data_IF_213425555585
#
_entry.id   IF_213425555585
#
_cell.length_a   1.000
_cell.length_b   1.000
_cell.length_c   1.000
_cell.angle_alpha   90.00
_cell.angle_beta   90.00
_cell.angle_gamma   90.00
#
_symmetry.space_group_name_H-M   'P 1'
#
loop_
_entity.id
_entity.type
_entity.pdbx_description
1 polymer ?
#
# COMPACT_ATOMS: atom_id res chain seq x y z
N UNK A 1 14.34 -13.05 16.77
CA UNK A 1 14.07 -11.97 15.54
C UNK A 1 14.80 -12.23 14.34
N UNK A 2 16.16 -12.44 13.87
CA UNK A 2 16.52 -12.50 12.58
C UNK A 2 15.87 -13.76 12.18
N UNK A 3 15.70 -15.27 12.63
CA UNK A 3 15.36 -16.31 12.13
C UNK A 3 13.89 -16.06 11.73
N UNK A 4 13.17 -15.24 12.59
CA UNK A 4 11.19 -15.26 12.67
C UNK A 4 10.84 -14.52 11.31
N UNK A 5 12.13 -13.11 11.45
CA UNK A 5 11.92 -12.84 10.47
C UNK A 5 12.23 -13.00 8.92
N UNK A 6 12.92 -13.64 9.22
CA UNK A 6 13.79 -14.52 7.54
C UNK A 6 12.60 -16.06 6.89
N UNK A 7 12.06 -16.22 8.08
CA UNK A 7 10.92 -17.13 7.76
C UNK A 7 10.00 -16.78 6.92
N UNK A 8 9.44 -15.33 7.62
CA UNK A 8 8.33 -14.94 7.08
C UNK A 8 8.36 -13.97 5.72
N UNK A 9 9.92 -13.35 5.54
CA UNK A 9 10.41 -13.05 4.27
C UNK A 9 10.41 -14.01 3.70
N UNK A 10 10.97 -15.33 3.72
CA UNK A 10 10.79 -16.41 2.72
C UNK A 10 9.38 -16.92 2.35
N UNK A 11 8.38 -16.98 3.26
CA UNK A 11 6.95 -17.34 3.38
C UNK A 11 6.36 -16.52 2.28
N UNK A 12 6.22 -14.70 2.50
CA UNK A 12 5.93 -13.86 1.99
C UNK A 12 6.38 -14.19 0.40
N UNK A 13 7.90 -14.02 0.19
CA UNK A 13 8.39 -14.03 -1.21
C UNK A 13 8.08 -15.19 -2.31
N UNK A 14 7.64 -16.30 -1.02
CA UNK A 14 7.43 -17.16 -2.36
C UNK A 14 5.91 -17.97 -2.64
N UNK A 15 4.97 -17.00 -1.94
CA UNK A 15 3.47 -17.47 -1.88
C UNK A 15 2.20 -16.57 -2.13
N UNK A 16 3.18 -15.27 -1.70
CA UNK A 16 2.10 -13.62 -1.80
C UNK A 16 2.46 -12.71 -3.03
N UNK A 17 1.61 -13.10 -4.17
CA UNK A 17 1.59 -12.12 -5.73
C UNK A 17 1.38 -11.06 -5.56
N UNK A 18 1.32 -10.49 -6.16
CA UNK A 18 0.73 -8.75 -6.47
C UNK A 18 -0.16 -9.13 -5.87
N UNK A 19 -0.76 -7.91 -5.48
CA UNK A 19 -2.30 -7.53 -5.30
C UNK A 19 -3.01 -7.38 -6.58
N UNK A 20 -2.42 -6.99 -7.68
CA UNK A 20 -3.62 -7.47 -8.78
C UNK A 20 -3.67 -8.47 -9.24
N UNK A 21 -2.78 -9.52 -8.98
CA UNK A 21 -3.04 -10.82 -9.12
C UNK A 21 -4.21 -11.24 -8.17
N UNK A 22 -4.18 -11.04 -7.05
CA UNK A 22 -4.82 -11.43 -5.83
C UNK A 22 -6.26 -11.12 -6.35
N UNK A 23 -6.30 -9.54 -6.56
CA UNK A 23 -8.04 -9.40 -7.24
C UNK A 23 -8.32 -9.76 -8.17
N UNK A 24 -7.86 -10.51 -8.90
CA UNK A 24 -7.71 -11.17 -10.59
C UNK A 24 -8.36 -12.84 -9.65
N UNK A 25 -8.02 -13.32 -8.96
CA UNK A 25 -8.76 -14.34 -8.17
C UNK A 25 -9.34 -14.28 -7.90
N UNK A 26 -9.75 -13.56 -6.97
CA UNK A 26 -10.78 -13.12 -6.06
C UNK A 26 -12.22 -13.08 -6.84
N UNK A 27 -11.72 -11.87 -8.01
CA UNK A 27 -12.92 -11.89 -8.93
C UNK A 27 -13.20 -13.38 -9.25
N UNK A 28 -12.13 -13.99 -10.29
CA UNK A 28 -12.73 -15.35 -10.65
C UNK A 28 -13.63 -16.38 -9.93
N UNK A 29 -12.71 -16.30 -8.49
CA UNK A 29 -13.93 -17.14 -7.15
C UNK A 29 -15.44 -16.32 -6.92
N UNK A 30 -15.12 -15.60 -6.80
CA UNK A 30 -16.94 -14.66 -6.80
C UNK A 30 -17.57 -14.98 -8.22
N UNK A 31 -16.62 -15.01 -9.32
CA UNK A 31 -17.50 -15.33 -10.56
C UNK A 31 -17.98 -16.72 -10.60
N UNK A 32 -16.73 -17.67 -10.06
CA UNK A 32 -17.34 -19.23 -9.73
C UNK A 32 -18.73 -19.65 -8.60
N UNK A 33 -18.68 -19.04 -7.69
CA UNK A 33 -19.67 -18.78 -6.64
C UNK A 33 -20.77 -18.45 -7.32
N UNK A 34 -21.10 -17.12 -7.80
CA UNK A 34 -22.09 -16.66 -8.52
C UNK A 34 -22.99 -17.30 -9.31
N UNK A 35 -22.10 -18.58 -10.07
CA UNK A 35 -23.02 -19.68 -10.59
C UNK A 35 -22.99 -20.73 -10.33
N UNK A 36 -21.74 -21.30 -9.45
CA UNK A 36 -21.98 -22.89 -8.70
C UNK A 36 -23.35 -22.77 -7.58
N UNK A 37 -23.25 -21.32 -6.86
CA UNK A 37 -23.69 -21.11 -5.46
C UNK A 37 -25.13 -20.47 -5.53
N UNK A 38 -25.47 -19.83 -6.11
CA UNK A 38 -26.36 -18.25 -6.93
C UNK A 38 -26.98 -18.53 -7.98
N UNK A 39 -26.32 -19.96 -8.82
CA UNK A 39 -27.21 -20.84 -9.84
C UNK A 39 -27.20 -19.78 -10.89
N UNK A 40 -26.30 -18.43 -11.00
CA UNK A 40 -26.71 -17.66 -11.91
C UNK A 40 -25.99 -17.95 -13.42
N UNK A 41 -26.93 -17.34 -14.47
CA UNK A 41 -26.30 -18.00 -16.14
C UNK A 41 -24.93 -17.19 -16.21
N UNK A 42 -24.07 -17.75 -17.11
CA UNK A 42 -22.85 -17.16 -17.58
C UNK A 42 -22.98 -15.81 -17.56
N UNK A 43 -23.96 -15.48 -19.26
CA UNK A 43 -24.38 -14.33 -19.56
C UNK A 43 -24.74 -13.05 -18.22
N UNK A 44 -25.64 -13.15 -17.22
CA UNK A 44 -26.15 -12.56 -16.18
C UNK A 44 -24.42 -12.33 -14.96
N UNK A 45 -23.79 -13.18 -14.46
CA UNK A 45 -22.77 -13.12 -14.48
C UNK A 45 -21.55 -12.44 -14.39
N UNK A 46 -21.33 -12.29 -16.30
CA UNK A 46 -20.88 -11.42 -16.49
C UNK A 46 -21.30 -9.96 -16.95
N UNK A 47 -22.32 -9.89 -16.88
CA UNK A 47 -23.43 -8.42 -16.85
C UNK A 47 -23.51 -7.47 -15.47
N UNK A 48 -23.22 -8.82 -14.70
CA UNK A 48 -23.16 -8.30 -12.86
C UNK A 48 -21.68 -7.62 -12.59
N UNK A 49 -21.09 -8.21 -13.06
CA UNK A 49 -19.53 -7.87 -12.91
C UNK A 49 -18.93 -6.79 -13.89
N UNK A 50 -19.59 -6.37 -14.57
CA UNK A 50 -18.78 -5.90 -16.03
C UNK A 50 -19.50 -4.47 -15.48
N UNK A 51 -21.37 -4.60 -15.08
CA UNK A 51 -21.87 -3.16 -14.76
C UNK A 51 -21.23 -2.43 -13.30
N UNK A 52 -20.64 -3.71 -12.38
CA UNK A 52 -20.04 -3.26 -11.13
C UNK A 52 -18.45 -2.50 -11.53
N UNK A 53 -17.87 -2.82 -12.15
CA UNK A 53 -16.64 -2.27 -12.50
C UNK A 53 -16.28 -0.62 -12.44
N UNK A 54 -17.79 -0.47 -12.72
CA UNK A 54 -17.79 1.09 -13.26
C UNK A 54 -18.15 2.03 -11.97
N UNK A 55 -18.68 1.40 -11.05
CA UNK A 55 -19.53 1.99 -9.88
C UNK A 55 -18.12 2.84 -8.81
N UNK A 56 -17.20 2.14 -8.75
CA UNK A 56 -15.67 2.92 -8.15
C UNK A 56 -15.09 3.67 -9.02
N UNK A 57 -15.46 4.08 -10.07
CA UNK A 57 -14.70 4.99 -10.97
C UNK A 57 -14.67 6.48 -10.35
N UNK A 58 -15.36 6.84 -9.73
CA UNK A 58 -14.80 8.30 -8.81
C UNK A 58 -14.18 8.40 -7.71
N UNK A 59 -14.20 7.02 -7.38
CA UNK A 59 -13.47 6.78 -5.90
C UNK A 59 -12.44 6.49 -6.48
N UNK A 60 -11.87 5.72 -7.57
CA UNK A 60 -10.79 5.85 -8.09
C UNK A 60 -9.69 6.79 -8.41
N UNK A 61 -10.74 7.71 -9.35
CA UNK A 61 -9.77 8.90 -9.53
C UNK A 61 -9.93 10.38 -7.92
N UNK A 62 -10.56 9.95 -7.10
CA UNK A 62 -10.82 10.97 -6.00
C UNK A 62 -8.46 9.96 -5.44
N UNK A 63 -9.12 8.79 -5.44
CA UNK A 63 -8.23 8.00 -4.60
C UNK A 63 -6.03 8.33 -6.08
N UNK A 64 -6.75 8.59 -6.96
CA UNK A 64 -5.54 8.70 -8.02
C UNK A 64 -4.97 10.08 -7.79
N UNK A 65 -6.32 11.59 -7.70
CA UNK A 65 -5.80 12.74 -6.90
C UNK A 65 -4.80 13.06 -5.67
N UNK A 66 -5.73 12.08 -4.95
CA UNK A 66 -4.97 12.09 -3.65
C UNK A 66 -3.53 11.93 -3.15
N UNK A 67 -3.10 10.31 -4.21
CA UNK A 67 -1.84 9.91 -4.31
C UNK A 67 -0.96 11.11 -5.23
N UNK A 68 -1.32 11.79 -6.26
CA UNK A 68 -0.41 12.81 -6.96
C UNK A 68 -0.78 13.59 -6.61
N UNK A 69 -1.61 14.46 -5.83
CA UNK A 69 -1.08 15.06 -4.77
C UNK A 69 -0.02 15.16 -3.72
N UNK A 70 -0.59 14.31 -2.66
CA UNK A 70 1.03 13.99 -2.08
C UNK A 70 2.21 13.62 -2.62
N UNK A 71 1.96 12.81 -4.05
CA UNK A 71 3.24 12.90 -4.73
C UNK A 71 4.02 14.12 -4.77
N UNK A 72 3.72 15.38 -5.39
CA UNK A 72 4.03 16.63 -6.05
C UNK A 72 4.11 17.30 -4.86
N UNK A 73 3.29 17.01 -3.53
CA UNK A 73 3.87 18.08 -2.14
C UNK A 73 5.34 17.31 -1.68
N UNK A 74 5.24 16.07 -1.72
CA UNK A 74 6.82 15.63 -0.90
C UNK A 74 8.11 15.50 -1.64
N UNK A 75 7.62 15.70 -3.42
CA UNK A 75 9.05 16.17 -4.43
C UNK A 75 9.12 18.09 -4.34
N UNK A 76 8.10 18.52 -3.31
CA UNK A 76 8.44 19.99 -3.44
C UNK A 76 9.74 20.52 -3.02
N UNK A 77 10.23 21.49 -3.57
CA UNK A 77 11.60 22.21 -2.83
C UNK A 77 11.80 22.56 -1.66
N UNK A 78 10.28 22.73 -0.95
CA UNK A 78 10.30 22.87 0.59
C UNK A 78 10.54 21.78 0.95
N UNK A 79 9.93 20.72 0.83
CA UNK A 79 10.17 19.69 1.74
C UNK A 79 11.25 18.89 1.46
N UNK A 80 11.78 19.10 0.13
CA UNK A 80 13.09 18.38 -0.05
C UNK A 80 14.45 18.59 0.68
N UNK A 81 14.23 20.02 0.68
CA UNK A 81 14.95 20.62 1.54
C UNK A 81 14.86 20.47 3.16
N UNK A 82 13.38 20.11 4.02
CA UNK A 82 13.29 19.58 5.33
C UNK A 82 13.91 18.31 5.35
N UNK A 83 13.43 17.08 4.04
CA UNK A 83 14.13 15.97 4.54
C UNK A 83 15.99 16.18 4.31
N UNK A 84 16.37 16.71 3.01
CA UNK A 84 17.89 16.83 3.60
C UNK A 84 18.33 17.41 4.40
N UNK A 85 17.73 18.06 5.59
CA UNK A 85 18.06 18.88 6.87
C UNK A 85 17.87 18.09 7.63
N UNK A 86 16.85 16.80 7.88
CA UNK A 86 16.76 15.85 8.73
C UNK A 86 17.83 14.92 8.58
N UNK A 87 18.06 14.07 7.22
CA UNK A 87 18.63 12.70 6.88
C UNK A 87 20.16 13.48 7.57
N UNK A 88 20.45 14.70 7.28
CA UNK A 88 22.12 15.50 7.89
C UNK A 88 22.49 14.82 9.00
N UNK A 89 21.60 14.76 10.19
CA UNK A 89 21.86 14.61 11.10
C UNK A 89 21.89 13.05 11.70
N UNK A 90 21.49 12.55 10.76
CA UNK A 90 21.62 10.77 10.88
C UNK A 90 22.98 10.26 10.96
N UNK A 91 22.87 9.50 11.83
CA UNK A 91 24.32 8.82 11.41
C UNK A 91 24.45 6.90 11.44
N UNK A 92 23.38 6.46 12.22
CA UNK A 92 23.95 5.05 12.77
C UNK A 92 22.65 4.36 11.43
N UNK A 93 22.72 3.53 11.63
CA UNK A 93 21.44 2.39 10.94
C UNK A 93 20.14 2.53 11.67
N UNK A 94 20.01 1.93 12.58
CA UNK A 94 19.15 2.41 13.80
C UNK A 94 18.49 3.86 13.63
N UNK A 95 18.98 4.44 13.70
CA UNK A 95 18.82 5.56 13.74
C UNK A 95 17.92 6.18 12.59
N UNK A 96 18.28 5.40 11.43
CA UNK A 96 18.08 6.18 10.26
C UNK A 96 16.58 5.03 9.74
N UNK A 97 16.46 3.80 10.22
CA UNK A 97 14.92 3.12 10.78
C UNK A 97 14.54 4.09 11.27
N UNK A 98 14.83 4.63 12.63
CA UNK A 98 13.39 5.38 13.33
C UNK A 98 13.06 6.44 12.61
N UNK A 99 13.96 7.03 12.09
CA UNK A 99 13.42 8.58 11.19
C UNK A 99 12.48 8.13 10.39
N UNK A 100 12.89 7.17 9.05
CA UNK A 100 12.54 6.86 8.15
C UNK A 100 11.04 6.62 8.36
N UNK A 101 10.55 5.04 9.37
CA UNK A 101 9.29 5.24 9.71
C UNK A 101 8.66 6.30 10.85
N UNK A 102 9.16 7.04 11.54
CA UNK A 102 8.27 8.53 12.15
C UNK A 102 8.30 9.18 11.07
N UNK A 103 8.79 9.68 9.77
CA UNK A 103 8.97 10.78 8.99
C UNK A 103 7.36 9.77 8.23
N UNK A 104 7.30 8.42 7.66
CA UNK A 104 6.16 7.87 7.43
C UNK A 104 5.16 8.27 7.99
N UNK A 105 5.00 7.77 9.05
CA UNK A 105 4.12 7.76 10.61
C UNK A 105 3.25 8.70 10.49
N UNK A 106 4.41 9.72 10.95
CA UNK A 106 3.66 11.04 11.13
C UNK A 106 3.17 11.50 9.85
N UNK A 107 3.83 11.34 8.70
CA UNK A 107 3.37 11.88 7.37
C UNK A 107 1.88 11.36 6.97
N UNK A 108 1.64 10.02 7.41
CA UNK A 108 0.45 9.29 7.05
C UNK A 108 -0.68 9.16 7.93
N UNK A 109 -0.48 9.88 9.24
CA UNK A 109 -1.36 10.28 10.81
C UNK A 109 -1.83 11.33 10.37
N UNK A 110 -1.09 12.42 9.20
CA UNK A 110 -1.37 13.87 8.73
C UNK A 110 -2.62 13.73 7.71
N UNK A 111 -1.75 12.94 6.58
CA UNK A 111 -2.71 12.86 5.65
C UNK A 111 -1.92 11.04 4.83
N UNK A 112 -2.63 10.31 4.79
CA UNK A 112 -2.13 8.56 4.31
C UNK A 112 -1.34 9.28 2.69
N UNK A 113 -2.06 10.22 2.06
CA UNK A 113 -0.88 9.94 0.67
C UNK A 113 0.10 10.41 0.33
N UNK A 114 0.09 11.74 1.04
CA UNK A 114 1.22 12.34 1.17
C UNK A 114 2.85 11.23 1.95
N UNK A 115 1.85 10.77 3.54
CA UNK A 115 3.19 10.00 4.30
C UNK A 115 3.39 8.71 3.40
N UNK A 116 2.90 7.84 2.40
CA UNK A 116 3.44 6.90 1.67
C UNK A 116 4.35 7.36 0.72
N UNK A 117 4.37 8.66 -0.11
CA UNK A 117 5.71 9.14 -0.49
C UNK A 117 6.83 9.85 0.11
N UNK A 118 6.11 10.36 1.35
CA UNK A 118 7.39 10.89 1.79
C UNK A 118 8.42 10.08 2.73
N UNK A 119 7.71 9.10 3.29
CA UNK A 119 7.72 7.96 3.96
C UNK A 119 9.41 7.03 3.19
N UNK A 120 8.82 6.91 1.45
CA UNK A 120 9.58 6.46 1.06
C UNK A 120 10.98 7.23 0.30
N UNK A 121 10.68 8.41 -0.05
CA UNK A 121 11.59 9.54 -0.21
C UNK A 121 12.54 9.24 0.85
N UNK A 122 12.16 9.47 2.25
CA UNK A 122 13.08 9.96 2.90
C UNK A 122 13.85 8.65 3.44
N UNK A 123 13.35 7.17 3.23
CA UNK A 123 13.76 6.28 3.35
C UNK A 123 15.48 5.66 2.62
N UNK A 124 14.79 6.40 0.48
CA UNK A 124 15.96 6.41 -0.05
C UNK A 124 17.02 7.37 0.61
N UNK A 125 16.82 8.54 1.01
CA UNK A 125 18.03 9.56 1.35
C UNK A 125 18.53 8.94 1.93
N UNK A 126 18.05 8.43 3.18
CA UNK A 126 18.69 7.66 4.09
C UNK A 126 19.70 6.37 3.90
N UNK A 127 19.25 5.42 2.95
CA UNK A 127 19.80 4.36 2.35
C UNK A 127 20.92 4.70 1.92
N UNK A 128 21.27 5.79 1.02
CA UNK A 128 22.51 6.18 0.19
C UNK A 128 23.08 6.92 1.07
N UNK A 129 22.91 7.96 2.51
CA UNK A 129 23.57 8.75 2.98
C UNK A 129 24.27 7.74 4.25
N UNK A 130 23.50 6.82 4.78
CA UNK A 130 24.20 5.98 5.88
C UNK A 130 24.24 4.73 5.51
N UNK A 131 25.65 3.98 5.49
CA UNK A 131 25.99 2.71 5.44
C UNK A 131 25.95 1.78 6.42
N UNK A 132 25.71 0.51 6.02
CA UNK A 132 24.90 -0.37 6.69
C UNK A 132 23.65 0.11 7.16
N UNK A 133 22.72 0.75 6.22
CA UNK A 133 21.37 0.25 6.13
C UNK A 133 20.90 -0.40 5.80
N UNK A 134 20.09 -1.59 5.91
CA UNK A 134 19.67 -2.64 5.12
C UNK A 134 18.45 -1.98 4.53
N UNK A 135 18.65 -1.68 3.22
CA UNK A 135 17.69 -1.22 1.84
C UNK A 135 16.07 -1.96 1.81
N UNK A 136 15.79 -3.31 2.28
CA UNK A 136 14.32 -3.37 2.17
C UNK A 136 13.81 -3.26 3.42
N UNK A 137 14.78 -3.14 4.80
CA UNK A 137 13.95 -2.79 6.04
C UNK A 137 13.58 -1.14 6.12
N UNK A 138 14.91 -0.78 5.82
CA UNK A 138 14.16 0.79 5.49
C UNK A 138 13.35 1.65 4.95
N UNK A 139 13.02 0.68 3.71
CA UNK A 139 11.74 0.76 3.17
C UNK A 139 10.69 0.26 3.70
N UNK A 140 10.08 -1.31 4.14
CA UNK A 140 9.31 -1.53 4.71
C UNK A 140 8.95 -0.33 6.30
N UNK A 141 10.40 -0.54 6.48
CA UNK A 141 9.80 1.01 7.83
C UNK A 141 9.04 1.86 8.05
N UNK A 142 9.40 2.91 6.78
CA UNK A 142 9.01 3.96 6.10
C UNK A 142 7.17 3.63 5.59
N UNK A 143 6.81 2.44 4.85
CA UNK A 143 5.60 1.86 4.56
C UNK A 143 4.61 1.62 5.41
N UNK A 144 5.99 1.06 6.77
CA UNK A 144 5.07 0.29 8.13
C UNK A 144 4.36 1.76 8.57
N UNK A 145 4.87 3.01 8.59
CA UNK A 145 4.03 3.99 9.21
C UNK A 145 2.73 4.49 8.69
N UNK A 146 2.08 3.63 7.33
CA UNK A 146 0.77 3.46 6.91
C UNK A 146 0.09 2.86 8.11
N UNK A 147 0.23 2.17 9.11
CA UNK A 147 -0.34 1.95 10.48
C UNK A 147 -1.34 2.96 10.72
N UNK A 148 -0.76 3.89 10.36
CA UNK A 148 -1.82 5.44 11.36
C UNK A 148 -2.50 5.71 10.56
N UNK A 149 -2.67 5.70 9.26
CA UNK A 149 -3.49 5.93 8.23
C UNK A 149 -4.76 5.95 8.69
N UNK A 150 -5.38 5.04 9.49
CA UNK A 150 -6.63 5.07 10.11
C UNK A 150 -6.99 5.62 11.46
N UNK A 151 -6.14 6.19 11.91
CA UNK A 151 -6.02 6.76 13.42
C UNK A 151 -5.85 8.26 13.54
N UNK A 152 -5.38 8.80 12.13
CA UNK A 152 -5.01 10.09 11.76
C UNK A 152 -6.07 10.68 11.14
N UNK A 153 -5.66 12.40 11.04
CA UNK A 153 -6.56 12.89 10.66
C UNK A 153 -7.45 13.09 9.04
N UNK A 154 -6.81 12.29 8.18
CA UNK A 154 -7.03 12.10 6.78
C UNK A 154 -7.72 10.64 6.76
N UNK A 155 -8.14 9.70 8.56
CA UNK A 155 -8.60 8.98 8.39
C UNK A 155 -10.09 8.49 7.70
N UNK A 156 -10.69 7.70 6.18
CA UNK A 156 -11.40 8.13 5.80
C UNK A 156 -12.67 7.70 5.94
N UNK A 157 -12.78 6.95 7.17
CA UNK A 157 -14.20 6.45 7.34
C UNK A 157 -14.21 7.34 8.53
N UNK A 158 -13.45 7.55 9.70
CA UNK A 158 -13.75 8.45 10.63
C UNK A 158 -14.48 9.81 9.87
N UNK A 159 -13.76 10.38 8.34
CA UNK A 159 -13.98 11.56 8.76
C UNK A 159 -15.15 11.71 7.45
N UNK A 160 -15.47 10.50 7.12
CA UNK A 160 -16.56 10.01 5.92
C UNK A 160 -18.45 10.13 6.66
N UNK A 161 -17.83 9.20 8.34
CA UNK A 161 -19.10 9.03 8.42
C UNK A 161 -19.31 10.65 10.20
N UNK A 162 -18.51 11.36 9.69
CA UNK A 162 -18.66 13.08 10.50
C UNK A 162 -19.23 13.76 9.63
N UNK A 163 -19.96 13.55 8.40
CA UNK A 163 -20.22 14.32 7.20
C UNK A 163 -21.26 14.18 6.87
N UNK A 164 -22.16 14.70 6.92
CA UNK A 164 -23.74 14.94 6.85
C UNK A 164 -24.15 14.76 5.44
N UNK A 165 -24.95 13.48 4.88
CA UNK A 165 -25.65 13.02 3.87
C UNK A 165 -24.56 11.73 3.54
N UNK A 166 -23.87 11.23 4.38
CA UNK A 166 -23.08 10.09 4.30
C UNK A 166 -24.03 8.73 4.23
N UNK A 167 -23.54 7.89 3.14
CA UNK A 167 -24.47 6.38 3.15
C UNK A 167 -25.28 5.87 4.05
N UNK A 168 -24.68 5.68 5.48
CA UNK A 168 -24.97 5.04 6.39
C UNK A 168 -25.71 5.80 7.54
N UNK A 169 -25.55 7.24 7.18
CA UNK A 169 -26.78 8.30 8.15
C UNK A 169 -27.78 7.80 8.72
N UNK A 170 -28.67 7.40 7.98
CA UNK A 170 -30.32 6.68 8.67
C UNK A 170 -29.85 5.64 9.44
N UNK A 171 -28.88 5.14 9.62
CA UNK A 171 -28.84 3.35 10.69
C UNK A 171 -27.77 3.68 11.73
N UNK A 172 -26.81 5.38 11.37
CA UNK A 172 -25.99 5.44 12.66
C UNK A 172 -26.12 6.88 12.59
N UNK A 173 -26.63 7.68 12.78
CA UNK A 173 -26.34 9.10 12.26
C UNK A 173 -25.17 9.36 12.13
N UNK A 174 -24.75 10.86 12.63
CA UNK A 174 -23.84 11.52 11.85
C UNK A 174 -22.61 11.23 13.24
N UNK A 175 -21.42 10.48 13.20
CA UNK A 175 -20.55 10.26 14.65
C UNK A 175 -19.41 11.03 14.49
N UNK A 176 -19.60 12.14 15.40
CA UNK A 176 -18.41 13.61 15.19
C UNK A 176 -17.00 13.15 15.49
N UNK A 177 -15.92 13.45 15.32
CA UNK A 177 -14.53 12.85 15.26
C UNK A 177 -13.78 13.07 16.88
N UNK A 178 -14.74 13.85 17.90
CA UNK A 178 -14.32 13.30 19.42
C UNK A 178 -14.48 12.28 19.70
N UNK A 179 -15.34 11.40 19.08
CA UNK A 179 -16.04 9.98 19.52
C UNK A 179 -14.83 8.99 18.05
N UNK A 180 -14.42 9.57 17.61
CA UNK A 180 -13.22 8.43 16.82
C UNK A 180 -12.12 9.13 16.54
N UNK A 181 -11.10 9.80 16.44
CA UNK A 181 -9.85 9.70 15.97
C UNK A 181 -9.65 11.01 17.04
N UNK A 182 -10.47 11.48 17.54
CA UNK A 182 -9.86 12.26 18.82
C UNK A 182 -10.78 11.65 19.98
N UNK A 183 -10.66 10.32 20.07
CA UNK A 183 -11.30 9.34 21.19
C UNK A 183 -9.90 9.98 22.40
N UNK A 184 -10.05 9.73 23.59
CA UNK A 184 -8.64 8.76 24.01
C UNK A 184 -8.17 7.41 23.98
N UNK A 185 -9.21 6.42 23.52
CA UNK A 185 -8.29 5.54 23.13
C UNK A 185 -7.38 5.33 22.07
N UNK A 186 -8.20 6.54 20.70
CA UNK A 186 -7.76 6.16 19.75
C UNK A 186 -6.10 7.18 19.56
N UNK A 187 -5.92 8.29 20.19
CA UNK A 187 -4.92 9.02 20.52
C UNK A 187 -4.04 8.42 21.40
N UNK A 188 -4.36 7.40 22.46
CA UNK A 188 -3.50 6.60 23.39
C UNK A 188 -3.00 5.54 22.34
N UNK A 189 -4.05 4.99 21.24
CA UNK A 189 -3.02 3.87 20.77
C UNK A 189 -2.80 4.73 19.39
N UNK A 190 -2.08 5.96 18.72
CA UNK A 190 -1.82 6.58 17.97
C UNK A 190 -0.31 6.96 18.66
N UNK A 191 -0.17 7.66 20.05
CA UNK A 191 0.98 7.79 20.60
C UNK A 191 1.52 6.42 20.76
N UNK A 192 0.87 5.01 21.04
CA UNK A 192 2.06 4.21 21.59
C UNK A 192 2.15 3.53 20.62
N UNK A 193 1.91 3.34 19.03
CA UNK A 193 2.56 3.32 17.76
C UNK A 193 3.15 4.44 17.47
N UNK A 194 3.30 5.49 17.65
CA UNK A 194 4.29 6.21 16.93
C UNK A 194 5.89 5.66 17.58
N UNK A 195 5.47 5.94 19.05
CA UNK A 195 6.68 5.34 19.95
C UNK A 195 6.98 4.06 19.40
N UNK A 196 6.34 3.13 19.14
CA UNK A 196 6.63 1.29 19.50
C UNK A 196 7.45 1.07 18.76
N UNK A 197 6.49 1.75 17.04
CA UNK A 197 6.74 1.02 15.75
C UNK A 197 8.21 1.17 15.15
N UNK A 198 8.87 2.46 15.51
CA UNK A 198 10.13 2.90 15.08
C UNK A 198 11.16 2.01 15.83
N UNK A 199 10.63 1.57 17.14
CA UNK A 199 11.85 0.94 17.70
C UNK A 199 11.65 -0.21 17.85
N UNK A 200 10.70 -0.70 17.43
CA UNK A 200 10.39 -2.49 17.01
C UNK A 200 10.96 -2.77 15.25
N UNK A 201 10.97 -1.71 14.60
CA UNK A 201 11.53 -1.35 13.33
C UNK A 201 12.96 -1.55 13.30
N UNK A 202 13.74 -0.77 14.11
CA UNK A 202 14.48 -0.39 14.51
C UNK A 202 15.64 -1.78 15.09
N UNK A 203 14.73 -2.43 15.75
CA UNK A 203 15.38 -3.93 16.39
C UNK A 203 15.06 -5.20 15.54
N UNK A 204 14.74 -4.94 14.17
CA UNK A 204 14.32 -5.87 13.14
C UNK A 204 15.85 -5.51 12.22
N UNK A 205 16.61 -4.24 12.83
CA UNK A 205 17.99 -4.42 11.37
C UNK A 205 19.01 -5.89 11.77
N UNK A 206 19.34 -6.05 10.69
CA UNK A 206 20.44 -7.36 10.75
C UNK A 206 21.40 -7.18 11.33
N UNK A 207 21.95 -7.78 12.50
CA UNK A 207 22.99 -7.53 13.55
C UNK A 207 24.45 -8.18 12.73
N UNK A 208 24.28 -9.20 11.39
CA UNK A 208 25.28 -9.65 10.64
C UNK A 208 25.28 -8.93 9.27
N UNK A 209 26.38 -8.55 9.24
CA UNK A 209 27.40 -7.46 7.77
C UNK A 209 26.44 -8.75 6.78
N UNK A 210 26.65 -9.83 6.82
CA UNK A 210 26.06 -10.71 5.62
C UNK A 210 24.94 -10.55 5.11
N UNK A 211 23.97 -10.26 5.96
CA UNK A 211 22.26 -9.91 5.69
C UNK A 211 22.18 -8.41 5.36
N UNK A 212 23.30 -7.28 5.64
CA UNK A 212 22.78 -6.12 5.18
C UNK A 212 22.85 -6.28 3.58
N UNK A 213 21.77 -5.73 2.78
CA UNK A 213 21.63 -5.38 1.75
C UNK A 213 21.82 -3.90 1.43
N UNK A 214 22.77 -2.96 1.35
CA UNK A 214 22.44 -2.02 0.93
C UNK A 214 22.08 -1.20 -0.22
N UNK A 215 21.77 -0.18 -0.38
CA UNK A 215 21.35 0.60 -2.07
C UNK A 215 22.32 0.50 -2.94
N UNK A 216 22.25 0.09 -3.59
CA UNK A 216 23.45 0.46 -4.82
C UNK A 216 23.00 1.69 -5.46
N UNK A 217 23.94 3.06 -5.37
CA UNK A 217 23.41 4.38 -5.38
C UNK A 217 23.49 3.89 -7.67
N UNK A 218 24.10 3.26 -8.41
CA UNK A 218 24.10 3.08 -9.30
C UNK A 218 22.71 2.60 -10.17
N UNK A 219 21.70 1.87 -9.25
CA UNK A 219 20.71 1.18 -9.83
C UNK A 219 19.33 2.30 -9.94
N UNK A 220 20.05 3.76 -9.90
CA UNK A 220 18.72 4.58 -9.89
C UNK A 220 19.20 5.29 -11.14
N UNK A 221 20.46 5.18 -11.90
CA UNK A 221 20.69 5.46 -13.74
C UNK A 221 19.48 4.64 -14.60
N UNK A 222 18.81 3.70 -14.00
CA UNK A 222 17.83 2.30 -14.65
C UNK A 222 16.94 2.76 -14.69
N UNK A 223 15.57 3.35 -15.18
CA UNK A 223 14.44 3.84 -15.05
C UNK A 223 13.44 2.62 -14.73
N UNK A 224 13.71 1.36 -15.10
CA UNK A 224 12.63 0.42 -16.04
C UNK A 224 13.31 -1.19 -15.33
N UNK A 225 14.33 -1.45 -14.74
CA UNK A 225 14.70 -3.00 -14.95
C UNK A 225 14.24 -3.47 -13.31
N UNK A 226 14.65 -2.33 -11.96
CA UNK A 226 15.22 -2.93 -10.56
C UNK A 226 14.19 -3.73 -9.60
N UNK A 227 12.78 -3.59 -9.80
CA UNK A 227 11.67 -4.21 -9.76
C UNK A 227 12.10 -6.27 -9.92
N UNK A 228 12.49 -6.28 -10.76
CA UNK A 228 12.52 -7.75 -11.71
C UNK A 228 13.56 -8.85 -10.54
N UNK A 229 14.99 -8.38 -9.94
CA UNK A 229 15.97 -8.80 -9.76
C UNK A 229 15.82 -9.85 -8.58
N UNK A 230 14.98 -9.16 -7.54
CA UNK A 230 14.45 -9.56 -6.78
C UNK A 230 13.59 -10.99 -6.19
N UNK A 231 13.04 -11.57 -7.73
CA UNK A 231 12.00 -12.60 -6.75
C UNK A 231 13.04 -13.96 -7.96
N UNK A 232 13.19 -14.54 -6.72
CA UNK A 232 13.71 -16.11 -7.43
C UNK A 232 12.29 -16.29 -8.63
N UNK A 233 12.89 -16.55 -9.46
CA UNK A 233 12.63 -17.11 -11.00
C UNK A 233 11.03 -18.40 -10.59
N UNK A 234 11.74 -18.99 -10.01
CA UNK A 234 10.59 -20.55 -9.63
C UNK A 234 9.89 -20.43 -8.50
N UNK A 235 9.36 -19.15 -7.45
CA UNK A 235 8.61 -19.22 -6.84
C UNK A 235 6.99 -19.13 -7.30
N UNK A 236 5.89 -19.34 -6.15
CA UNK A 236 4.72 -19.87 -6.73
C UNK A 236 3.92 -18.00 -7.13
N UNK A 237 4.33 -17.11 -6.12
CA UNK A 237 4.02 -15.59 -6.44
C UNK A 237 4.56 -15.18 -7.43
N UNK A 238 5.98 -15.54 -7.94
CA UNK A 238 6.91 -15.21 -9.48
C UNK A 238 5.28 -16.10 -10.78
N UNK A 239 5.29 -17.36 -10.74
CA UNK A 239 5.16 -17.62 -11.62
C UNK A 239 3.31 -17.25 -11.93
N UNK A 240 2.37 -16.87 -10.53
CA UNK A 240 1.08 -16.08 -10.68
C UNK A 240 1.50 -14.72 -11.37
N UNK A 241 2.14 -13.88 -11.02
CA UNK A 241 2.57 -12.95 -11.17
C UNK A 241 2.56 -13.10 -12.83
N UNK A 242 3.29 -13.43 -13.27
CA UNK A 242 3.82 -13.63 -14.77
C UNK A 242 2.80 -14.59 -15.53
N UNK A 243 1.70 -15.18 -14.84
CA UNK A 243 0.49 -16.14 -15.59
C UNK A 243 -0.11 -15.41 -16.95
N UNK A 244 0.28 -15.65 -17.87
CA UNK A 244 -0.19 -15.07 -19.31
C UNK A 244 -1.89 -15.57 -19.05
N UNK A 245 -1.91 -16.87 -18.73
CA UNK A 245 -3.29 -17.48 -18.34
C UNK A 245 -4.37 -16.88 -17.55
N UNK A 246 -3.97 -16.07 -16.25
CA UNK A 246 -4.86 -15.38 -15.99
C UNK A 246 -5.42 -13.58 -16.74
N UNK A 247 -4.10 -13.45 -17.14
CA UNK A 247 -4.28 -12.03 -17.69
C UNK A 247 -5.40 -12.54 -19.17
N UNK A 248 -4.99 -13.69 -19.62
CA UNK A 248 -6.19 -14.21 -20.88
C UNK A 248 -7.70 -14.44 -20.46
N UNK A 249 -8.04 -14.88 -19.37
CA UNK A 249 -9.21 -15.38 -18.81
C UNK A 249 -9.71 -13.96 -18.46
N UNK A 250 -9.57 -13.12 -17.84
CA UNK A 250 -9.76 -11.78 -17.43
C UNK A 250 -10.27 -10.51 -18.32
N UNK A 251 -9.64 -10.92 -19.24
CA UNK A 251 -9.01 -10.22 -20.76
C UNK A 251 -10.45 -10.76 -21.74
N UNK A 252 -10.31 -11.91 -21.87
CA UNK A 252 -11.65 -12.70 -22.35
C UNK A 252 -13.15 -12.34 -22.04
N UNK A 253 -12.94 -12.24 -20.68
CA UNK A 253 -14.38 -11.61 -19.58
C UNK A 253 -14.80 -10.52 -20.15
N UNK A 254 -13.65 -9.63 -20.10
CA UNK A 254 -13.83 -8.55 -20.67
C UNK A 254 -14.54 -8.26 -21.90
N UNK A 255 -13.53 -8.78 -22.83
CA UNK A 255 -14.35 -8.82 -24.46
C UNK A 255 -15.88 -9.14 -24.23
N UNK A 256 -15.81 -10.54 -23.69
CA UNK A 256 -17.62 -10.67 -23.49
C UNK A 256 -18.52 -9.76 -23.13
N UNK A 257 -18.00 -8.92 -21.90
CA UNK A 257 -18.78 -8.41 -21.16
C UNK A 257 -19.41 -6.99 -22.76
N UNK A 258 -18.39 -6.68 -22.78
CA UNK A 258 -18.24 -5.52 -24.01
C UNK A 258 -19.19 -5.56 -25.07
N UNK A 259 -18.78 -6.85 -25.86
CA UNK A 259 -19.89 -7.28 -26.54
C UNK A 259 -20.87 -7.77 -26.01
N UNK A 260 -21.80 -8.16 -25.19
CA UNK A 260 -22.81 -8.32 -24.82
C UNK A 260 -23.41 -6.66 -24.53
N UNK A 261 -22.80 -6.03 -23.52
CA UNK A 261 -23.12 -4.31 -23.54
C UNK A 261 -23.58 -4.36 -25.13
N UNK A 262 -22.87 -4.17 -26.34
CA UNK A 262 -23.19 -3.32 -26.83
C UNK A 262 -24.39 -3.81 -27.80
N UNK A 263 -24.19 -5.34 -27.67
CA UNK A 263 -25.43 -6.30 -28.64
C UNK A 263 -26.58 -5.93 -28.27
N UNK A 264 -27.17 -5.53 -26.67
CA UNK A 264 -27.88 -5.54 -25.99
C UNK A 264 -29.02 -4.06 -26.18
N UNK A 265 -27.60 -2.84 -26.84
CA UNK A 265 -28.37 -1.85 -27.02
C UNK A 265 -28.20 -1.03 -25.79
N UNK A 266 -27.90 -1.19 -24.65
CA UNK A 266 -27.57 -0.45 -23.16
C UNK A 266 -26.79 0.64 -23.63
N UNK A 267 -27.43 2.15 -24.03
CA UNK A 267 -27.24 3.40 -24.47
C UNK A 267 -28.13 4.09 -24.16
#
# INVERSE_FOLDING_TARGET
MEKLTNFFTNLMRKYLPDPFVFAIGLTLLTMILSIVVEGQGFKEMTLNWGNGFWDLLAFTAQMAVILAAGYVLATSPLIDKLLNKIASKVRTPKAAIIVATLVGGIGCYLNWGFGLVIGSVMAKKLAVKVKGVHYPLIIASAYSGFTLYGLGLSASIPVLISTPGHPMEKTMGVIPLSETIFSPPVIMTSIVLIITLPMLNAMLHPKRKENIIEINPSAFSEETGAATEFLEENTLANKLNNSRLLSFIIGIIGIIYVCIYFMMGIL
#
